data_IF_060107732514
#
_entry.id   IF_060107732514
#
_cell.length_a   1.000
_cell.length_b   1.000
_cell.length_c   1.000
_cell.angle_alpha   90.00
_cell.angle_beta   90.00
_cell.angle_gamma   90.00
#
_symmetry.space_group_name_H-M   'P 1'
#
loop_
_entity.id
_entity.type
_entity.pdbx_description
1 polymer ?
#
# COMPACT_ATOMS: atom_id res chain seq x y z
N UNK A 1 -5.49 -4.10 11.35
CA UNK A 1 -3.51 -4.73 11.00
C UNK A 1 -4.36 -6.39 9.95
N UNK A 2 -4.72 -7.42 11.36
CA UNK A 2 -5.45 -8.44 10.66
C UNK A 2 -5.57 -8.29 9.24
N UNK A 3 -7.15 -7.46 9.30
CA UNK A 3 -8.00 -7.55 7.88
C UNK A 3 -7.11 -6.88 6.87
N UNK A 4 -5.88 -6.17 7.00
CA UNK A 4 -4.97 -5.73 5.68
C UNK A 4 -4.34 -7.03 5.67
N UNK A 5 -3.46 -8.05 6.53
CA UNK A 5 -2.71 -9.05 5.96
C UNK A 5 -3.45 -10.03 5.07
N UNK A 6 -4.98 -10.24 5.59
CA UNK A 6 -5.78 -11.17 4.74
C UNK A 6 -5.85 -10.90 3.43
N UNK A 7 -6.11 -9.56 3.35
CA UNK A 7 -6.44 -8.42 2.14
C UNK A 7 -5.04 -8.81 1.03
N UNK A 8 -3.92 -8.76 1.73
CA UNK A 8 -2.30 -9.09 0.53
C UNK A 8 -2.27 -10.19 0.63
N UNK A 9 -2.28 -11.57 1.76
CA UNK A 9 -1.91 -12.27 1.57
C UNK A 9 -2.86 -13.94 0.84
N UNK A 10 -4.23 -12.96 0.94
CA UNK A 10 -4.81 -14.14 0.21
C UNK A 10 -6.01 -13.34 -0.97
N UNK A 11 -6.54 -12.22 -0.92
CA UNK A 11 -7.24 -11.71 -1.68
C UNK A 11 -6.80 -11.23 -2.56
N UNK A 12 -5.10 -10.55 -2.72
CA UNK A 12 -4.61 -9.70 -3.74
C UNK A 12 -3.91 -10.80 -4.59
N UNK A 13 -3.47 -11.87 -4.21
CA UNK A 13 -2.94 -13.05 -4.83
C UNK A 13 -4.27 -13.66 -5.52
N UNK A 14 -5.20 -14.05 -5.07
CA UNK A 14 -6.09 -14.64 -5.43
C UNK A 14 -6.68 -13.76 -6.89
N UNK A 15 -6.81 -12.24 -6.78
CA UNK A 15 -7.34 -11.49 -7.73
C UNK A 15 -6.37 -11.17 -8.43
N UNK A 16 -4.75 -11.45 -8.35
CA UNK A 16 -4.11 -11.91 -9.78
C UNK A 16 -4.14 -12.31 -10.65
N UNK A 17 -4.00 -13.95 -9.85
CA UNK A 17 -4.75 -15.21 -10.60
C UNK A 17 -5.86 -15.16 -11.37
N UNK A 18 -6.95 -14.52 -10.82
CA UNK A 18 -8.44 -14.41 -11.36
C UNK A 18 -7.85 -13.22 -12.57
N UNK A 19 -7.36 -12.46 -12.87
CA UNK A 19 -7.12 -11.41 -13.85
C UNK A 19 -6.38 -12.67 -14.71
N UNK A 20 -5.15 -12.91 -14.40
CA UNK A 20 -4.25 -14.23 -15.30
C UNK A 20 -4.91 -14.77 -15.90
N UNK A 21 -6.25 -15.53 -15.02
CA UNK A 21 -7.23 -17.15 -15.86
C UNK A 21 -7.94 -15.86 -16.48
N UNK A 22 -8.59 -14.55 -16.53
CA UNK A 22 -9.53 -13.82 -17.81
C UNK A 22 -8.98 -13.28 -18.74
N UNK A 23 -7.44 -13.16 -18.69
CA UNK A 23 -6.78 -12.82 -19.73
C UNK A 23 -6.46 -13.81 -20.36
N UNK A 24 -6.41 -15.01 -20.39
CA UNK A 24 -6.06 -16.39 -21.21
C UNK A 24 -7.23 -16.72 -21.40
N UNK A 25 -8.33 -16.59 -21.29
CA UNK A 25 -9.74 -17.05 -21.61
C UNK A 25 -10.71 -16.04 -22.12
N UNK A 26 -11.29 -16.06 -23.63
CA UNK A 26 -11.88 -14.95 -24.13
C UNK A 26 -13.24 -14.91 -23.88
N UNK A 27 -13.89 -15.28 -22.68
CA UNK A 27 -15.45 -15.42 -21.95
C UNK A 27 -15.24 -14.46 -20.58
N UNK A 28 -15.75 -13.39 -21.23
CA UNK A 28 -16.24 -12.49 -19.69
C UNK A 28 -17.59 -12.43 -19.52
N UNK A 29 -17.44 -12.78 -18.38
CA UNK A 29 -19.11 -11.95 -17.92
C UNK A 29 -19.09 -10.72 -17.36
N UNK A 30 -20.03 -10.02 -17.72
CA UNK A 30 -20.06 -8.64 -17.13
C UNK A 30 -20.02 -8.73 -15.35
N UNK A 31 -20.88 -9.88 -14.72
CA UNK A 31 -20.82 -10.09 -13.14
C UNK A 31 -19.47 -10.33 -12.76
N UNK A 32 -18.78 -11.33 -13.60
CA UNK A 32 -16.93 -11.24 -13.21
C UNK A 32 -16.08 -9.72 -12.90
N UNK A 33 -16.71 -8.80 -14.18
CA UNK A 33 -15.57 -7.87 -14.18
C UNK A 33 -15.80 -6.85 -12.97
N UNK A 34 -17.62 -6.59 -12.82
CA UNK A 34 -18.19 -6.26 -11.40
C UNK A 34 -17.74 -6.55 -10.56
N UNK A 35 -17.40 -8.34 -9.91
CA UNK A 35 -16.81 -8.62 -8.91
C UNK A 35 -15.24 -8.33 -8.73
N UNK A 36 -14.54 -7.86 -9.80
CA UNK A 36 -13.36 -7.90 -9.80
C UNK A 36 -12.93 -6.31 -9.47
N UNK A 37 -13.89 -5.36 -9.75
CA UNK A 37 -14.36 -4.16 -9.60
C UNK A 37 -13.84 -4.01 -8.11
N UNK A 38 -15.30 -4.03 -7.77
CA UNK A 38 -15.67 -4.79 -5.97
C UNK A 38 -14.31 -4.98 -5.43
N UNK A 39 -13.44 -5.92 -5.71
CA UNK A 39 -12.51 -7.09 -5.19
C UNK A 39 -10.99 -5.58 -5.42
N UNK A 40 -10.96 -4.98 -6.03
CA UNK A 40 -9.96 -3.40 -6.26
C UNK A 40 -10.40 -2.96 -5.23
N UNK A 41 -11.58 -2.25 -5.04
CA UNK A 41 -12.92 -1.15 -4.22
C UNK A 41 -12.13 -1.70 -3.07
N UNK A 42 -12.67 -2.79 -2.82
CA UNK A 42 -12.50 -3.15 -0.77
C UNK A 42 -10.90 -3.49 -0.34
N UNK A 43 -10.27 -3.79 -1.68
CA UNK A 43 -8.37 -4.01 -1.27
C UNK A 43 -8.09 -2.71 -1.03
N UNK A 44 -8.49 -1.50 -2.08
CA UNK A 44 -8.17 0.08 -1.61
C UNK A 44 -8.73 0.28 -0.13
N UNK A 45 -10.14 0.22 0.22
CA UNK A 45 -10.62 0.40 0.85
C UNK A 45 -10.20 -0.24 2.71
N UNK A 46 -9.50 -1.31 2.76
CA UNK A 46 -8.68 -2.15 3.56
C UNK A 46 -7.33 -1.19 4.17
N UNK A 47 -6.88 -0.65 3.34
CA UNK A 47 -5.63 0.42 3.29
C UNK A 47 -6.07 1.62 4.27
N UNK A 48 -7.24 2.59 3.64
CA UNK A 48 -7.59 3.57 4.00
C UNK A 48 -8.44 3.27 5.32
N UNK A 49 -8.63 2.13 5.99
CA UNK A 49 -9.31 1.50 6.95
C UNK A 49 -8.43 1.56 8.15
N UNK A 50 -7.49 0.44 7.23
CA UNK A 50 -5.79 -0.17 8.68
C UNK A 50 -5.61 1.94 8.84
N UNK A 51 -4.89 2.87 7.36
CA UNK A 51 -4.49 4.17 8.21
C UNK A 51 -5.58 4.90 9.03
N UNK A 52 -6.20 4.49 8.34
CA UNK A 52 -7.52 5.34 9.67
C UNK A 52 -7.42 4.43 11.41
N UNK A 53 -7.09 3.82 11.18
CA UNK A 53 -7.00 2.97 12.75
C UNK A 53 -5.81 2.92 13.80
N UNK A 54 -4.58 2.72 12.14
CA UNK A 54 -3.57 3.27 13.08
C UNK A 54 -3.48 4.79 13.74
N UNK A 55 -3.69 5.27 13.08
CA UNK A 55 -3.90 7.31 13.16
C UNK A 55 -4.53 6.92 14.47
N UNK A 56 -6.11 6.84 14.69
CA UNK A 56 -6.56 6.62 15.98
C UNK A 56 -6.04 6.20 17.38
N UNK A 57 -4.97 4.88 16.74
CA UNK A 57 -4.27 4.51 18.08
C UNK A 57 -3.64 5.53 18.71
N UNK A 58 -2.32 6.57 17.81
CA UNK A 58 -1.38 7.16 18.32
C UNK A 58 -2.02 8.34 18.38
N UNK A 59 -1.89 8.83 20.16
CA UNK A 59 -2.33 9.52 20.96
C UNK A 59 -1.94 11.03 20.40
N UNK A 60 -0.42 11.39 19.84
CA UNK A 60 0.15 12.11 19.71
C UNK A 60 -0.18 12.59 18.00
N UNK A 61 -0.84 12.08 16.95
CA UNK A 61 -1.00 12.10 15.50
C UNK A 61 -2.78 12.63 15.44
N UNK A 62 -3.05 13.44 14.61
CA UNK A 62 -3.98 14.40 14.44
C UNK A 62 -4.81 13.39 13.44
N UNK A 63 -6.45 12.85 14.19
CA UNK A 63 -6.97 11.77 13.09
C UNK A 63 -6.95 12.57 11.92
N UNK A 64 -7.12 11.71 11.00
CA UNK A 64 -7.13 11.84 9.34
C UNK A 64 -8.67 12.75 9.29
N UNK A 65 -8.79 14.43 8.62
CA UNK A 65 -9.50 14.64 8.32
C UNK A 65 -10.56 13.91 7.34
N UNK A 66 -11.98 13.65 7.92
CA UNK A 66 -13.01 12.95 7.25
C UNK A 66 -13.36 14.09 5.45
N UNK A 67 -13.59 13.09 4.81
CA UNK A 67 -13.63 14.25 3.68
C UNK A 67 -12.80 14.29 2.25
N UNK A 68 -12.38 15.10 1.34
CA UNK A 68 -11.25 15.51 0.65
C UNK A 68 -10.15 14.57 0.95
N UNK A 69 -9.77 14.96 1.75
CA UNK A 69 -7.71 14.29 1.97
C UNK A 69 -8.07 12.67 1.88
N UNK A 70 -9.61 12.02 2.56
CA UNK A 70 -9.84 10.81 2.71
C UNK A 70 -9.90 10.41 1.12
N UNK A 71 -10.49 10.58 0.33
CA UNK A 71 -10.94 10.20 -0.96
C UNK A 71 -10.09 10.43 -2.17
N UNK A 72 -9.39 11.89 -1.87
CA UNK A 72 -7.64 11.67 -2.68
C UNK A 72 -6.45 10.57 -2.48
N UNK A 73 -6.64 10.22 -1.14
CA UNK A 73 -5.89 8.96 -0.13
C UNK A 73 -6.17 7.49 -1.28
N UNK A 74 -7.43 7.72 -1.01
CA UNK A 74 -8.15 6.04 -1.77
C UNK A 74 -7.79 5.98 -3.05
N UNK A 75 -8.55 7.09 -4.02
CA UNK A 75 -8.03 7.41 -5.24
C UNK A 75 -6.74 6.57 -5.93
N UNK A 76 -5.87 7.73 -5.05
CA UNK A 76 -4.49 7.23 -4.97
C UNK A 76 -3.98 5.62 -4.99
N UNK A 77 -4.43 4.98 -4.20
CA UNK A 77 -4.41 3.65 -3.50
C UNK A 77 -5.29 2.79 -4.57
N UNK A 78 -6.26 2.80 -4.82
CA UNK A 78 -7.21 2.41 -5.73
C UNK A 78 -6.28 2.31 -7.19
N UNK A 79 -5.54 3.44 -7.87
CA UNK A 79 -5.08 3.03 -9.20
C UNK A 79 -3.95 2.87 -9.26
N UNK A 80 -2.97 3.00 -7.83
CA UNK A 80 -1.47 2.53 -8.38
C UNK A 80 -2.60 0.93 -7.58
N UNK A 81 -3.07 0.64 -6.88
CA UNK A 81 -2.79 -1.15 -6.68
C UNK A 81 -3.60 -1.40 -8.03
N UNK A 82 -4.32 -1.04 -8.89
CA UNK A 82 -5.30 -1.65 -9.82
C UNK A 82 -4.04 -1.71 -10.72
N UNK A 83 -3.50 -0.67 -10.86
CA UNK A 83 -2.90 -0.94 -12.32
C UNK A 83 -1.17 -1.71 -11.93
N UNK A 84 -0.91 -1.95 -10.78
CA UNK A 84 0.34 -2.85 -10.85
C UNK A 84 -0.11 -4.48 -10.42
N UNK A 85 -1.40 -4.75 -10.01
CA UNK A 85 -1.90 -5.77 -9.95
C UNK A 85 -2.52 -6.52 -11.43
N UNK A 86 -2.47 -5.48 -12.29
CA UNK A 86 -2.88 -5.30 -13.97
C UNK A 86 -1.38 -5.59 -14.40
N UNK A 87 -0.37 -5.20 -14.50
CA UNK A 87 0.78 -5.33 -14.88
C UNK A 87 1.32 -6.73 -14.60
N UNK A 88 1.58 -7.12 -13.12
CA UNK A 88 1.42 -8.37 -12.16
C UNK A 88 1.01 -9.54 -13.15
N UNK A 89 0.01 -9.55 -13.39
CA UNK A 89 -1.07 -10.72 -14.53
C UNK A 89 -0.60 -10.73 -15.68
N UNK A 90 -0.25 -9.40 -16.40
CA UNK A 90 0.89 -9.34 -17.99
C UNK A 90 2.16 -10.12 -17.87
N UNK A 91 2.62 -10.00 -16.34
CA UNK A 91 3.81 -10.70 -16.20
C UNK A 91 3.58 -12.10 -16.21
N UNK A 92 2.35 -12.76 -15.36
CA UNK A 92 2.31 -14.09 -15.49
C UNK A 92 1.96 -14.73 -16.90
N UNK A 93 1.36 -13.41 -17.83
CA UNK A 93 0.82 -13.94 -19.18
C UNK A 93 2.05 -14.02 -20.11
N UNK A 94 2.69 -13.37 -19.56
CA UNK A 94 4.36 -13.50 -20.74
C UNK A 94 4.68 -14.81 -20.47
N UNK A 95 5.18 -14.98 -19.13
CA UNK A 95 5.58 -16.59 -19.10
C UNK A 95 5.61 -16.63 -17.49
N UNK A 96 5.08 -18.19 -16.81
CA UNK A 96 5.14 -18.76 -15.24
C UNK A 96 6.57 -18.38 -15.04
N UNK A 97 7.73 -18.27 -15.74
CA UNK A 97 9.27 -17.79 -15.03
C UNK A 97 9.03 -16.54 -14.09
N UNK A 98 8.00 -15.58 -15.03
CA UNK A 98 8.11 -14.36 -14.14
C UNK A 98 7.67 -14.71 -12.52
N UNK A 99 7.27 -15.25 -12.13
CA UNK A 99 6.91 -16.14 -10.61
C UNK A 99 8.01 -15.83 -9.83
N UNK A 100 9.58 -16.64 -10.18
CA UNK A 100 10.77 -16.19 -10.09
C UNK A 100 11.24 -14.69 -9.63
N UNK A 101 10.67 -13.86 -10.29
CA UNK A 101 11.30 -12.43 -10.75
C UNK A 101 10.45 -11.71 -9.42
N UNK A 102 9.29 -11.97 -9.66
CA UNK A 102 8.14 -12.10 -8.17
C UNK A 102 8.83 -11.91 -6.80
N UNK A 103 8.81 -13.56 -6.74
CA UNK A 103 9.82 -13.97 -5.36
C UNK A 103 11.12 -13.27 -4.97
N UNK A 104 11.70 -12.94 -6.13
CA UNK A 104 13.10 -12.04 -5.77
C UNK A 104 12.82 -10.53 -5.20
N UNK A 105 11.22 -9.62 -5.75
CA UNK A 105 11.26 -8.49 -5.44
C UNK A 105 10.65 -8.50 -4.04
N UNK A 106 9.98 -10.01 -3.60
CA UNK A 106 9.22 -10.14 -2.36
C UNK A 106 10.54 -9.89 -1.51
N UNK A 107 12.06 -11.14 -2.00
CA UNK A 107 12.90 -11.56 -0.82
C UNK A 107 13.36 -10.27 -0.54
N UNK A 108 13.42 -8.81 -1.97
CA UNK A 108 14.44 -7.94 -1.65
C UNK A 108 13.48 -6.93 -0.73
N UNK A 109 12.08 -6.96 -0.40
CA UNK A 109 10.95 -6.38 0.38
C UNK A 109 11.17 -6.78 1.62
N UNK A 110 11.10 -8.34 1.97
CA UNK A 110 11.51 -8.58 3.34
C UNK A 110 12.73 -7.94 3.62
N UNK A 111 13.65 -8.50 2.86
CA UNK A 111 15.72 -7.91 3.85
C UNK A 111 15.37 -6.71 3.80
N UNK A 112 14.68 -5.73 3.02
CA UNK A 112 14.07 -4.41 3.65
C UNK A 112 13.60 -3.92 4.46
N UNK A 113 12.52 -4.86 4.64
CA UNK A 113 11.87 -4.15 6.25
C UNK A 113 13.13 -4.75 7.59
N UNK A 114 13.81 -6.16 7.33
CA UNK A 114 14.50 -6.36 8.05
C UNK A 114 15.65 -5.53 8.42
N UNK A 115 15.74 -4.70 7.44
CA UNK A 115 17.18 -3.76 7.62
C UNK A 115 16.39 -2.20 8.11
N UNK A 116 15.49 -1.75 8.06
CA UNK A 116 14.02 -1.09 8.47
C UNK A 116 14.48 -1.08 9.85
N UNK A 117 14.82 -2.42 10.99
CA UNK A 117 14.25 -2.70 12.12
C UNK A 117 13.31 -2.71 12.59
N UNK A 118 12.35 -2.98 12.58
CA UNK A 118 10.79 -2.55 13.05
C UNK A 118 10.59 -3.00 14.57
N UNK A 119 9.94 -2.57 15.28
CA UNK A 119 9.95 -3.60 16.49
C UNK A 119 7.98 -2.93 16.37
N UNK A 120 7.73 -4.14 16.40
CA UNK A 120 5.60 -4.02 16.45
C UNK A 120 5.34 -5.27 17.18
N UNK A 121 6.08 -5.92 17.67
CA UNK A 121 5.72 -7.35 18.00
C UNK A 121 6.52 -7.71 19.34
N UNK A 122 6.17 -7.91 20.51
CA UNK A 122 6.43 -8.29 21.88
C UNK A 122 7.60 -9.09 21.61
N UNK A 123 7.63 -10.30 20.83
CA UNK A 123 7.88 -11.79 20.87
C UNK A 123 8.95 -11.69 19.10
N UNK A 124 10.07 -12.01 19.72
CA UNK A 124 10.45 -12.03 18.44
C UNK A 124 10.44 -13.36 17.18
N UNK A 125 9.44 -13.94 17.04
CA UNK A 125 8.75 -14.89 16.43
C UNK A 125 7.60 -14.28 15.35
N UNK A 126 7.18 -13.62 15.96
CA UNK A 126 5.89 -12.62 15.76
C UNK A 126 6.42 -11.54 14.65
N UNK A 127 7.57 -10.90 15.58
CA UNK A 127 8.06 -9.25 14.76
C UNK A 127 8.91 -10.26 13.21
N UNK A 128 9.32 -11.09 13.11
CA UNK A 128 10.18 -12.06 11.89
C UNK A 128 8.78 -12.36 10.93
N UNK A 129 7.70 -12.74 11.45
CA UNK A 129 6.40 -13.14 11.01
C UNK A 129 6.10 -11.96 10.34
N UNK A 130 6.06 -10.66 10.94
CA UNK A 130 5.40 -9.47 10.56
C UNK A 130 6.33 -8.98 9.20
N UNK A 131 7.90 -8.86 9.60
CA UNK A 131 8.89 -8.30 8.42
C UNK A 131 8.09 -9.25 7.32
N UNK A 132 8.06 -10.93 7.37
CA UNK A 132 7.77 -11.67 6.02
C UNK A 132 6.38 -10.88 5.08
N UNK A 133 5.20 -10.61 6.03
CA UNK A 133 4.29 -9.96 5.62
C UNK A 133 4.30 -8.75 4.97
N UNK A 134 4.97 -7.76 6.20
CA UNK A 134 5.38 -6.49 5.17
C UNK A 134 6.36 -6.44 3.68
N UNK A 135 7.19 -7.84 3.63
CA UNK A 135 7.85 -7.67 2.32
C UNK A 135 6.34 -8.17 1.27
N UNK A 136 5.80 -9.05 1.79
CA UNK A 136 4.25 -9.72 0.84
C UNK A 136 3.67 -8.24 0.44
N UNK A 137 3.08 -7.24 1.39
CA UNK A 137 2.58 -6.08 1.60
C UNK A 137 3.61 -5.06 0.63
N UNK A 138 4.56 -5.08 0.16
CA UNK A 138 5.81 -4.20 0.32
C UNK A 138 5.57 -4.33 -1.52
N UNK A 139 5.33 -5.90 -2.20
CA UNK A 139 5.43 -6.20 -3.56
C UNK A 139 4.23 -5.44 -4.02
N UNK A 140 2.81 -4.99 -3.77
CA UNK A 140 2.02 -4.31 -3.94
C UNK A 140 1.56 -3.09 -3.72
N UNK A 141 1.87 -2.73 -2.70
CA UNK A 141 1.98 -1.15 -2.86
C UNK A 141 3.04 -1.12 -1.39
N UNK A 142 3.40 0.56 -1.42
CA UNK A 142 4.49 0.85 -0.49
C UNK A 142 4.00 1.21 0.79
N UNK A 143 3.86 0.29 1.80
CA UNK A 143 3.95 0.67 3.21
C UNK A 143 4.78 0.76 3.70
N UNK A 144 4.69 2.27 4.81
CA UNK A 144 5.76 3.26 5.52
C UNK A 144 5.44 1.85 6.77
N UNK A 145 6.69 1.42 7.67
CA UNK A 145 6.94 0.52 8.38
C UNK A 145 7.35 1.14 9.94
N UNK A 146 7.81 2.48 9.43
CA UNK A 146 8.85 2.72 10.70
C UNK A 146 8.59 3.95 10.58
N UNK A 147 7.67 4.55 9.67
CA UNK A 147 7.51 6.20 10.15
C UNK A 147 8.38 6.84 10.39
N UNK A 148 9.49 6.85 9.55
CA UNK A 148 10.83 8.02 9.99
C UNK A 148 10.59 8.75 8.17
N UNK A 149 11.67 9.51 8.24
CA UNK A 149 11.61 10.42 6.85
C UNK A 149 11.97 9.52 5.39
N UNK A 150 10.87 9.26 4.98
CA UNK A 150 10.41 8.40 4.10
C UNK A 150 10.31 8.78 2.70
N UNK A 151 10.43 9.99 2.39
CA UNK A 151 10.41 10.95 1.13
C UNK A 151 11.68 10.54 0.22
N UNK A 152 12.75 10.00 0.56
CA UNK A 152 13.14 9.01 -0.13
C UNK A 152 13.04 7.58 -0.68
N UNK A 153 13.04 6.72 -0.14
CA UNK A 153 12.63 5.83 0.17
C UNK A 153 11.57 5.17 -1.13
N UNK A 154 10.25 5.98 -0.62
CA UNK A 154 9.05 6.52 -1.35
C UNK A 154 9.81 6.74 -2.52
N UNK A 155 9.83 7.66 -3.19
CA UNK A 155 10.69 7.86 -4.46
C UNK A 155 11.34 7.08 -4.95
N UNK A 156 11.77 6.30 -4.84
CA UNK A 156 12.52 5.37 -5.12
C UNK A 156 11.57 3.98 -5.30
N UNK A 157 10.61 3.56 -4.47
CA UNK A 157 9.80 2.77 -4.55
C UNK A 157 8.90 3.06 -5.64
N UNK A 158 8.42 4.18 -5.54
CA UNK A 158 7.50 5.20 -6.81
C UNK A 158 8.21 4.91 -8.10
N UNK A 159 9.49 5.47 -7.71
CA UNK A 159 10.03 5.00 -9.74
C UNK A 159 10.24 3.23 -9.91
N UNK A 160 10.59 2.73 -9.02
CA UNK A 160 10.51 0.99 -9.76
C UNK A 160 9.35 0.73 -9.75
N UNK A 161 8.44 0.88 -9.27
CA UNK A 161 6.78 0.31 -9.41
C UNK A 161 6.76 1.20 -10.64
N UNK A 162 6.49 2.27 -11.53
CA UNK A 162 6.25 2.83 -12.56
C UNK A 162 7.27 2.40 -13.54
N UNK A 163 8.56 1.93 -13.56
CA UNK A 163 9.23 0.78 -14.48
C UNK A 163 8.51 -0.43 -14.60
N UNK A 164 7.95 -0.95 -13.39
CA UNK A 164 7.68 -2.13 -13.67
C UNK A 164 6.30 -2.12 -14.25
N UNK A 165 5.59 -1.09 -13.81
CA UNK A 165 3.86 -0.83 -14.84
C UNK A 165 4.62 -0.89 -16.43
N UNK A 166 5.23 0.01 -16.51
CA UNK A 166 5.33 -0.14 -17.82
C UNK A 166 6.42 -0.75 -18.50
N UNK A 167 7.19 -2.20 -18.27
CA UNK A 167 7.61 -2.88 -18.28
C UNK A 167 6.95 -4.02 -18.53
N UNK A 168 5.53 -4.34 -18.30
CA UNK A 168 4.80 -5.42 -18.09
C UNK A 168 3.95 -5.66 -19.50
N UNK A 169 3.24 -4.41 -20.15
CA UNK A 169 3.33 -4.29 -21.61
C UNK A 169 4.34 -4.17 -22.50
N UNK A 170 5.17 -3.34 -22.07
CA UNK A 170 6.43 -3.21 -22.81
C UNK A 170 6.97 -4.51 -23.38
N UNK A 171 7.30 -5.51 -22.35
CA UNK A 171 8.02 -6.95 -22.49
C UNK A 171 6.97 -7.65 -23.03
N UNK A 172 5.61 -7.71 -22.85
CA UNK A 172 4.86 -8.74 -23.56
C UNK A 172 5.19 -8.12 -25.20
N UNK A 173 4.72 -7.51 -25.64
CA UNK A 173 5.28 -6.62 -27.03
C UNK A 173 5.79 -6.97 -27.55
N UNK A 174 6.84 -7.07 -26.39
CA UNK A 174 8.63 -7.41 -27.40
C UNK A 174 9.10 -9.01 -27.66
N UNK A 175 8.21 -9.29 -26.90
CA UNK A 175 8.50 -10.99 -26.51
C UNK A 175 7.04 -11.95 -27.16
N UNK A 176 6.37 -11.51 -27.38
CA UNK A 176 5.00 -12.21 -27.68
C UNK A 176 3.97 -10.87 -28.40
N UNK A 177 4.73 -10.25 -29.66
CA UNK A 177 3.88 -9.39 -30.53
C UNK A 177 2.63 -9.89 -31.41
N UNK A 178 2.23 -11.34 -31.16
CA UNK A 178 1.19 -12.08 -31.22
C UNK A 178 -0.23 -11.36 -30.71
N UNK A 179 0.17 -11.36 -29.31
CA UNK A 179 -0.58 -10.27 -28.48
C UNK A 179 -1.47 -9.19 -28.83
N UNK A 180 -0.54 -8.40 -29.61
CA UNK A 180 -1.21 -6.87 -30.10
C UNK A 180 -2.47 -6.97 -30.93
N UNK A 181 -2.80 -8.65 -31.20
CA UNK A 181 -3.84 -8.34 -31.84
C UNK A 181 -5.48 -9.04 -30.91
N UNK A 182 -5.04 -8.85 -29.66
CA UNK A 182 -5.42 -9.35 -29.05
C UNK A 182 -6.44 -8.36 -28.02
N UNK A 183 -7.85 -8.73 -28.10
CA UNK A 183 -9.05 -7.36 -27.88
C UNK A 183 -8.81 -6.84 -26.64
N UNK A 184 -7.98 -7.72 -25.46
CA UNK A 184 -7.76 -7.05 -24.49
C UNK A 184 -6.59 -5.79 -24.39
N UNK A 185 -5.96 -6.10 -25.15
CA UNK A 185 -4.32 -5.86 -24.57
C UNK A 185 -4.24 -4.56 -24.55
N UNK A 186 -4.64 -3.75 -25.58
CA UNK A 186 -4.47 -2.25 -25.53
C UNK A 186 -5.87 -1.81 -24.54
N UNK A 187 -6.48 -1.65 -24.38
CA UNK A 187 -8.19 -1.55 -23.03
C UNK A 187 -6.87 -1.49 -21.57
N UNK A 188 -6.11 -3.03 -21.47
CA UNK A 188 -5.37 -2.84 -20.74
C UNK A 188 -4.17 -2.08 -20.18
N UNK A 189 -3.75 -2.13 -21.44
CA UNK A 189 -2.15 -1.24 -21.68
C UNK A 189 -2.23 0.12 -21.56
N UNK A 190 -3.65 0.20 -21.66
CA UNK A 190 -4.14 2.18 -21.50
C UNK A 190 -4.61 2.50 -20.47
N UNK A 191 -5.23 1.11 -19.41
CA UNK A 191 -5.47 1.20 -18.12
C UNK A 191 -4.21 1.25 -17.12
N UNK A 192 -3.23 0.67 -17.22
CA UNK A 192 -2.07 0.50 -16.90
C UNK A 192 -1.52 1.55 -16.83
N UNK A 193 -1.03 2.29 -18.14
CA UNK A 193 -0.53 3.71 -18.31
C UNK A 193 -1.22 4.64 -17.95
N UNK A 194 -2.46 5.46 -17.71
CA UNK A 194 -3.15 6.47 -17.98
C UNK A 194 -3.46 6.10 -15.91
N UNK A 195 -3.54 4.77 -15.63
CA UNK A 195 -3.63 4.99 -14.09
C UNK A 195 -2.17 4.95 -13.14
N UNK A 196 -1.44 4.50 -13.94
CA UNK A 196 -0.06 4.82 -12.99
C UNK A 196 0.10 6.33 -13.06
N UNK A 197 -0.28 6.98 -14.31
CA UNK A 197 0.24 8.34 -14.59
C UNK A 197 -0.67 9.22 -13.53
N UNK A 198 -2.33 8.84 -13.33
CA UNK A 198 -3.31 9.48 -12.21
C UNK A 198 -2.65 8.72 -11.39
N UNK A 199 -2.64 7.68 -11.30
CA UNK A 199 -1.96 7.57 -9.58
C UNK A 199 -1.03 8.48 -8.81
N UNK A 200 0.18 8.43 -9.61
CA UNK A 200 1.09 9.41 -9.51
C UNK A 200 0.91 10.66 -9.01
N UNK A 201 0.10 11.47 -9.98
CA UNK A 201 -0.32 12.48 -9.98
C UNK A 201 -1.10 12.74 -8.52
N UNK A 202 -2.04 11.91 -8.34
CA UNK A 202 -2.79 11.60 -7.24
C UNK A 202 -2.26 11.59 -5.74
N UNK A 203 -0.86 10.67 -5.95
CA UNK A 203 -0.23 10.70 -5.27
C UNK A 203 0.87 12.36 -4.38
N UNK A 204 0.74 12.62 -5.81
CA UNK A 204 1.74 13.63 -5.24
C UNK A 204 0.66 15.22 -5.09
N UNK A 205 -0.80 15.50 -5.05
CA UNK A 205 -1.97 15.96 -4.92
C UNK A 205 -1.92 15.68 -3.52
N UNK A 206 -1.85 14.40 -2.88
CA UNK A 206 -2.38 14.21 -1.24
C UNK A 206 -0.87 14.63 -0.95
N UNK A 207 0.39 14.78 -1.38
CA UNK A 207 1.46 14.91 -0.44
C UNK A 207 2.01 16.17 -0.38
N UNK A 208 1.12 17.43 -1.61
CA UNK A 208 1.63 18.73 -1.89
C UNK A 208 0.35 19.85 -1.05
N UNK A 209 -0.94 18.97 -1.39
CA UNK A 209 -1.60 19.82 -1.12
C UNK A 209 -2.45 19.07 0.35
N UNK A 210 -3.10 18.11 0.64
CA UNK A 210 -3.33 17.90 1.81
C UNK A 210 -3.01 17.26 2.78
N UNK A 211 -1.55 17.11 2.30
CA UNK A 211 -0.82 16.91 3.95
C UNK A 211 -0.44 18.32 4.39
N UNK A 212 -0.36 18.99 5.55
CA UNK A 212 -0.18 19.98 5.78
C UNK A 212 1.36 20.00 6.25
N UNK A 213 1.89 21.04 5.09
CA UNK A 213 2.86 21.49 5.26
C UNK A 213 3.95 22.17 6.16
N UNK A 214 3.84 21.99 7.47
CA UNK A 214 4.53 23.29 8.54
C UNK A 214 3.94 22.57 9.63
N UNK A 215 4.93 21.82 10.52
CA UNK A 215 5.54 21.27 11.62
C UNK A 215 5.04 20.02 12.16
N UNK A 216 5.01 19.14 11.13
CA UNK A 216 6.31 17.99 11.62
C UNK A 216 5.98 17.03 10.62
N UNK A 217 7.23 16.72 10.08
CA UNK A 217 7.85 15.41 9.80
C UNK A 217 7.34 14.57 10.21
N UNK A 218 6.40 14.31 11.23
CA UNK A 218 5.89 13.16 11.54
C UNK A 218 5.24 12.62 10.81
N UNK A 219 6.08 11.60 10.49
CA UNK A 219 5.63 10.40 9.40
C UNK A 219 4.37 9.97 9.23
N UNK A 220 4.04 9.44 8.51
CA UNK A 220 3.19 7.72 8.88
C UNK A 220 4.10 6.76 10.12
N UNK A 221 4.30 7.38 11.21
CA UNK A 221 4.48 6.71 12.56
C UNK A 221 3.89 6.16 12.45
N UNK A 222 4.55 4.57 12.26
CA UNK A 222 4.32 3.15 13.04
C UNK A 222 5.28 3.28 13.98
N UNK A 223 4.85 3.24 15.54
CA UNK A 223 5.55 3.22 16.97
C UNK A 223 6.54 1.93 16.71
N UNK A 224 7.66 2.24 17.26
CA UNK A 224 9.16 1.59 18.11
C UNK A 224 9.23 2.03 18.87
N UNK A 225 8.62 2.92 20.02
CA UNK A 225 9.20 2.98 21.28
C UNK A 225 7.68 3.23 22.38
N UNK A 226 7.38 2.16 22.77
CA UNK A 226 7.09 2.36 24.37
C UNK A 226 8.37 2.31 25.12
N UNK A 227 8.36 2.81 26.01
CA UNK A 227 9.96 3.12 26.50
C UNK A 227 10.61 3.83 27.11
N UNK A 228 9.87 5.13 27.96
CA UNK A 228 11.08 5.66 29.04
C UNK A 228 10.98 6.96 28.60
N UNK A 229 9.81 7.81 28.60
CA UNK A 229 10.32 9.28 29.20
C UNK A 229 8.88 9.77 29.90
N UNK A 230 7.89 9.34 30.53
CA UNK A 230 7.15 10.03 31.50
C UNK A 230 7.08 9.11 33.14
N UNK A 231 7.69 9.87 33.68
CA UNK A 231 7.50 9.27 35.29
C UNK A 231 7.88 10.83 35.87
N UNK A 232 8.05 12.24 35.46
CA UNK A 232 7.81 13.04 36.42
C UNK A 232 7.55 14.21 36.09
N UNK A 233 6.96 14.30 35.26
CA UNK A 233 5.61 15.35 35.24
C UNK A 233 4.08 15.54 35.16
N UNK A 234 3.80 13.84 35.49
CA UNK A 234 1.99 13.55 35.50
C UNK A 234 2.01 13.91 37.16
N UNK A 235 2.87 13.91 38.29
CA UNK A 235 2.46 14.56 39.69
C UNK A 235 2.17 15.95 39.57
N UNK A 236 2.74 16.99 39.41
CA UNK A 236 2.26 18.54 39.15
C UNK A 236 1.39 18.76 38.50
N UNK A 237 0.53 18.27 37.49
CA UNK A 237 -0.82 18.88 36.61
C UNK A 237 -1.75 17.51 37.19
N UNK A 238 -1.75 16.72 37.81
CA UNK A 238 -2.69 16.39 38.46
C UNK A 238 -3.31 17.01 40.30
N UNK A 239 -1.89 17.60 40.57
CA UNK A 239 -2.66 18.52 41.71
C UNK A 239 -3.55 19.69 41.33
N UNK A 240 -3.05 20.11 40.08
CA UNK A 240 -3.44 21.54 39.50
C UNK A 240 -5.40 20.92 39.12
N UNK A 241 -5.16 19.62 38.10
CA UNK A 241 -6.62 19.81 37.80
C UNK A 241 -7.54 19.08 38.75
N UNK A 242 -6.95 18.74 40.07
CA UNK A 242 -7.79 18.47 41.15
C UNK A 242 -8.48 19.78 42.09
N UNK A 243 -7.68 20.73 41.94
CA UNK A 243 -8.19 21.93 42.60
C UNK A 243 -8.68 22.72 42.07
N UNK A 244 -9.00 22.88 40.76
CA UNK A 244 -9.97 23.19 39.80
C UNK A 244 -11.43 22.84 39.96
N UNK A 245 -11.62 21.24 40.15
CA UNK A 245 -12.74 20.66 40.32
C UNK A 245 -13.29 20.80 41.63
N UNK A 246 -12.91 21.29 42.77
CA UNK A 246 -13.42 21.41 44.28
C UNK A 246 -13.65 22.83 44.45
N UNK A 247 -14.10 23.61 43.69
CA UNK A 247 -14.67 24.96 43.68
C UNK A 247 -15.89 25.48 42.88
N UNK A 248 -16.74 24.56 42.33
CA UNK A 248 -17.78 24.68 41.48
C UNK A 248 -18.53 23.37 42.65
#
# INVERSE_FOLDING_TARGET
MLKLFETFLESVPQLVLQLYIMLGHGHRSILQCICMVGSFINIAWAIVDYRRCLRRSLPQVREMPSGLPTFVYLLYKLLTITTHILSLSLFLVLSLYSTLGMAVVWLAGTVWAHWVRTDFCTSRGLERLYRIIVGVVLMFTFFNVKGQDTSWPMAVYYVLFALVNLAGPLLLVLVRPEVNDAEYFWPVTLLIFGGTVLGLACLLLYYTICHPRGKSLQADEVDGHMGGQERETETSDNTVRMRNFLQL
#
